data_IF_904295728677
#
_entry.id   IF_904295728677
#
_cell.length_a   1.000
_cell.length_b   1.000
_cell.length_c   1.000
_cell.angle_alpha   90.00
_cell.angle_beta   90.00
_cell.angle_gamma   90.00
#
_symmetry.space_group_name_H-M   'P 1'
#
loop_
_entity.id
_entity.type
_entity.pdbx_description
1 polymer ?
#
# COMPACT_ATOMS: atom_id res chain seq x y z
N UNK A 1 -29.31 -4.77 -12.19
CA UNK A 1 -28.06 -3.67 -11.99
C UNK A 1 -27.87 -3.61 -10.59
N UNK A 2 -28.56 -4.32 -9.57
CA UNK A 2 -28.39 -4.69 -7.89
C UNK A 2 -26.49 -5.32 -8.26
N UNK A 3 -26.14 -6.29 -8.78
CA UNK A 3 -25.26 -7.47 -8.69
C UNK A 3 -23.84 -6.26 -8.77
N UNK A 4 -23.55 -5.80 -9.55
CA UNK A 4 -22.59 -4.24 -9.62
C UNK A 4 -22.17 -3.42 -8.09
N UNK A 5 -23.45 -2.83 -7.60
CA UNK A 5 -23.03 -2.22 -6.79
C UNK A 5 -23.00 -3.28 -4.86
N UNK A 6 -23.74 -4.53 -5.00
CA UNK A 6 -23.22 -5.00 -4.12
C UNK A 6 -21.71 -5.60 -4.33
N UNK A 7 -21.59 -5.77 -5.19
CA UNK A 7 -19.63 -6.16 -5.50
C UNK A 7 -18.89 -5.05 -4.71
N UNK A 8 -19.22 -3.96 -5.52
CA UNK A 8 -18.22 -2.93 -5.05
C UNK A 8 -18.22 -2.62 -3.56
N UNK A 9 -19.98 -2.74 -2.66
CA UNK A 9 -20.13 -2.57 -1.16
C UNK A 9 -19.11 -3.77 -0.59
N UNK A 10 -19.02 -5.19 -0.86
CA UNK A 10 -18.23 -6.04 -0.37
C UNK A 10 -17.34 -5.86 -0.25
N UNK A 11 -16.44 -5.27 -2.05
CA UNK A 11 -15.30 -5.02 -1.64
C UNK A 11 -14.61 -3.64 -0.41
N UNK A 12 -15.60 -3.06 -0.69
CA UNK A 12 -15.31 -1.68 0.26
C UNK A 12 -15.38 -2.09 1.76
N UNK A 13 -16.25 -3.04 1.91
CA UNK A 13 -16.42 -3.81 3.51
C UNK A 13 -14.91 -4.29 3.56
N UNK A 14 -14.86 -4.96 3.02
CA UNK A 14 -13.21 -5.92 2.73
C UNK A 14 -12.16 -5.25 2.84
N UNK A 15 -11.74 -4.37 2.48
CA UNK A 15 -10.67 -3.36 2.08
C UNK A 15 -10.80 -2.34 3.73
N UNK A 16 -11.81 -2.09 4.02
CA UNK A 16 -11.93 -1.58 5.46
C UNK A 16 -11.46 -2.75 6.40
N UNK A 17 -11.83 -3.41 6.24
CA UNK A 17 -11.29 -4.42 7.86
C UNK A 17 -9.74 -4.48 7.38
N UNK A 18 -9.14 -4.98 6.28
CA UNK A 18 -7.89 -5.60 5.90
C UNK A 18 -7.12 -4.48 6.01
N UNK A 19 -7.35 -3.15 5.60
CA UNK A 19 -6.75 -2.11 5.51
C UNK A 19 -5.96 -1.46 7.41
N UNK A 20 -7.48 -1.97 7.82
CA UNK A 20 -7.38 -1.34 9.50
C UNK A 20 -6.95 -2.96 10.25
N UNK A 21 -6.86 -3.92 9.78
CA UNK A 21 -6.10 -4.91 10.49
C UNK A 21 -4.65 -4.40 10.43
N UNK A 22 -4.49 -4.45 9.00
CA UNK A 22 -2.86 -4.28 8.44
C UNK A 22 -1.99 -2.91 8.99
N UNK A 23 -2.64 -1.67 9.29
CA UNK A 23 -2.49 -0.58 10.18
C UNK A 23 -1.87 -1.03 11.70
N UNK A 24 -2.80 -1.69 12.00
CA UNK A 24 -2.65 -2.29 13.97
C UNK A 24 -1.37 -3.40 13.38
N UNK A 25 -1.34 -4.27 12.47
CA UNK A 25 -0.11 -5.06 12.33
C UNK A 25 1.30 -4.27 12.19
N UNK A 26 1.05 -3.37 11.03
CA UNK A 26 2.44 -2.62 11.08
C UNK A 26 2.67 -1.96 12.23
N UNK A 27 2.20 -1.17 12.73
CA UNK A 27 2.73 -0.45 14.09
C UNK A 27 3.22 -1.63 15.18
N UNK A 28 2.72 -2.76 14.89
CA UNK A 28 3.23 -3.65 16.08
C UNK A 28 4.92 -4.10 15.30
N UNK A 29 5.09 -4.19 14.46
CA UNK A 29 6.21 -4.98 13.07
C UNK A 29 7.07 -3.63 13.08
N UNK A 30 6.46 -2.30 13.11
CA UNK A 30 7.57 -1.24 13.08
C UNK A 30 6.82 0.43 13.75
N UNK A 31 6.96 0.26 15.18
CA UNK A 31 6.67 0.94 15.82
C UNK A 31 7.02 2.56 15.09
N UNK A 32 8.33 2.86 14.72
CA UNK A 32 8.83 4.24 14.23
C UNK A 32 8.24 4.79 12.81
N UNK A 33 7.37 3.21 12.37
CA UNK A 33 6.93 3.81 10.98
C UNK A 33 5.67 4.98 11.60
N UNK A 34 5.50 6.27 10.60
CA UNK A 34 4.75 6.85 10.75
C UNK A 34 3.25 6.09 10.29
N UNK A 35 2.11 6.49 11.21
CA UNK A 35 0.65 5.78 11.28
C UNK A 35 0.37 6.78 9.88
N UNK A 36 -0.34 5.69 9.09
CA UNK A 36 -1.16 6.50 8.39
C UNK A 36 -2.58 7.47 9.05
N UNK A 37 -2.82 8.06 8.43
CA UNK A 37 -4.25 9.14 8.95
C UNK A 37 -5.29 8.02 8.24
N UNK A 38 -5.55 7.49 8.99
CA UNK A 38 -6.91 6.30 7.98
C UNK A 38 -8.52 7.53 8.29
N UNK A 39 -9.67 7.94 7.67
CA UNK A 39 -10.81 8.37 7.87
C UNK A 39 -11.64 6.76 8.79
N UNK A 40 -12.13 6.98 9.53
CA UNK A 40 -13.21 6.56 10.48
C UNK A 40 -13.88 5.37 9.14
N UNK A 41 -13.72 4.40 9.99
CA UNK A 41 -14.49 3.24 9.47
C UNK A 41 -16.09 3.42 9.28
N UNK A 42 -16.57 3.76 7.88
CA UNK A 42 -17.72 3.65 7.31
C UNK A 42 -18.59 2.75 7.42
N UNK A 43 -18.41 1.50 7.74
CA UNK A 43 -18.85 0.49 8.06
C UNK A 43 -19.06 -0.26 9.51
N UNK A 44 -19.96 0.10 10.24
CA UNK A 44 -20.22 -0.35 11.42
C UNK A 44 -20.64 -2.65 11.82
N UNK A 45 -20.48 -3.00 10.43
CA UNK A 45 -20.29 -4.08 10.70
C UNK A 45 -18.59 -4.18 10.17
N UNK A 46 -17.39 -3.65 9.92
CA UNK A 46 -16.45 -4.12 9.61
C UNK A 46 -15.97 -4.27 11.92
N UNK A 47 -15.53 -5.05 11.53
CA UNK A 47 -14.32 -5.68 12.94
C UNK A 47 -13.11 -5.73 13.06
N UNK A 48 -11.92 -4.70 12.98
CA UNK A 48 -10.35 -5.49 12.14
C UNK A 48 -10.30 -6.36 13.42
N UNK A 49 -9.68 -7.10 13.39
CA UNK A 49 -8.38 -8.11 14.13
C UNK A 49 -7.86 -7.18 14.81
N UNK A 50 -7.68 -7.56 16.48
CA UNK A 50 -7.26 -6.96 17.29
C UNK A 50 -5.60 -7.81 17.04
N UNK A 51 -4.53 -7.35 16.96
CA UNK A 51 -3.59 -7.78 16.79
C UNK A 51 -2.91 -7.91 18.24
N UNK A 52 -2.49 -9.08 18.97
CA UNK A 52 -1.82 -8.62 20.62
C UNK A 52 -0.79 -8.08 20.76
N UNK A 53 0.27 -9.03 19.66
CA UNK A 53 1.49 -8.68 19.37
C UNK A 53 2.10 -8.88 18.46
N UNK A 54 3.65 -8.48 18.10
CA UNK A 54 4.83 -9.08 16.99
C UNK A 54 4.31 -10.31 16.31
N UNK A 55 4.33 -10.96 17.16
CA UNK A 55 4.32 -12.46 17.00
C UNK A 55 2.64 -12.67 16.35
N UNK A 56 1.84 -12.48 16.99
CA UNK A 56 0.22 -12.51 16.17
C UNK A 56 0.19 -11.83 14.99
N UNK A 57 1.10 -10.59 14.71
CA UNK A 57 0.97 -9.75 13.89
C UNK A 57 1.73 -10.41 12.21
N UNK A 58 3.13 -10.91 12.85
CA UNK A 58 3.47 -11.76 11.54
C UNK A 58 2.59 -13.18 11.13
N UNK A 59 1.60 -13.95 12.21
CA UNK A 59 0.85 -15.07 12.35
C UNK A 59 -0.11 -14.41 10.96
N UNK A 60 -0.74 -13.26 11.80
CA UNK A 60 -1.69 -12.85 10.33
C UNK A 60 -1.42 -12.29 9.38
N UNK A 61 -0.62 -11.61 9.28
CA UNK A 61 0.18 -11.39 7.45
C UNK A 61 0.51 -12.82 7.27
N UNK A 62 0.92 -13.82 7.24
CA UNK A 62 1.37 -14.93 6.65
C UNK A 62 0.34 -15.51 6.11
N UNK A 63 -0.96 -16.10 7.11
CA UNK A 63 -2.05 -16.54 7.14
C UNK A 63 -3.01 -16.11 5.99
N UNK A 64 -3.50 -14.47 6.01
CA UNK A 64 -4.38 -13.35 5.15
C UNK A 64 -2.75 -13.01 3.73
N UNK A 65 -1.73 -13.11 3.56
CA UNK A 65 -0.65 -13.14 2.53
C UNK A 65 -1.51 -12.96 0.95
N UNK A 66 -1.98 -14.15 1.04
CA UNK A 66 -3.25 -14.32 -0.84
C UNK A 66 -4.02 -13.74 -0.67
N UNK A 67 -4.94 -12.95 0.36
CA UNK A 67 -5.98 -12.63 0.70
C UNK A 67 -5.49 -10.97 0.04
N UNK A 68 -4.57 -10.74 1.02
CA UNK A 68 -4.53 -9.30 0.81
C UNK A 68 -3.73 -9.07 -0.63
N UNK A 69 -2.79 -9.57 -1.30
CA UNK A 69 -2.96 -9.45 -2.57
C UNK A 69 -3.88 -9.34 -3.51
N UNK A 70 -4.89 -10.20 -3.76
CA UNK A 70 -6.21 -10.56 -4.02
C UNK A 70 -6.89 -9.30 -4.08
N UNK A 71 -6.64 -8.55 -2.55
CA UNK A 71 -7.98 -7.27 -2.31
C UNK A 71 -7.31 -6.13 -2.68
N UNK A 72 -5.63 -6.03 -2.77
CA UNK A 72 -4.93 -4.97 -3.82
C UNK A 72 -4.86 -4.77 -5.12
N UNK A 73 -5.08 -6.18 -5.34
CA UNK A 73 -5.25 -6.35 -6.81
C UNK A 73 -6.50 -5.85 -7.68
N UNK A 74 -7.97 -6.03 -6.67
CA UNK A 74 -9.41 -6.12 -7.11
C UNK A 74 -9.49 -4.54 -6.35
N UNK A 75 -9.03 -3.75 -5.52
CA UNK A 75 -8.92 -2.39 -5.43
C UNK A 75 -8.83 -1.28 -6.46
N UNK A 76 -7.28 -1.82 -6.79
CA UNK A 76 -6.56 -1.60 -7.76
C UNK A 76 -7.06 -1.23 -9.30
N UNK A 77 -8.33 -1.94 -9.40
CA UNK A 77 -8.90 -2.94 -10.53
C UNK A 77 -10.28 -1.87 -10.06
N UNK A 78 -11.19 -2.13 -9.59
CA UNK A 78 -12.27 -1.47 -9.43
C UNK A 78 -12.12 0.37 -9.07
N UNK A 79 -11.49 0.81 -9.24
CA UNK A 79 -10.66 2.35 -8.81
C UNK A 79 -10.58 2.60 -7.42
N UNK A 80 -10.88 1.74 -6.56
CA UNK A 80 -10.68 1.96 -4.45
C UNK A 80 -8.97 2.53 -4.76
N UNK A 81 -8.65 3.97 -5.35
CA UNK A 81 -7.05 3.90 -4.87
C UNK A 81 -6.47 4.41 -3.87
N UNK A 82 -7.35 5.13 -2.88
CA UNK A 82 -6.54 5.45 -1.80
C UNK A 82 -6.51 4.41 -1.20
N UNK A 83 -7.77 3.56 -1.03
CA UNK A 83 -7.57 2.05 -0.50
C UNK A 83 -6.31 1.47 -0.75
N UNK A 84 -6.16 0.86 -1.98
CA UNK A 84 -4.97 0.84 -2.64
C UNK A 84 -4.15 0.94 -2.31
N UNK A 85 -3.72 1.92 -2.22
CA UNK A 85 -2.18 2.29 -1.76
C UNK A 85 -1.59 2.50 -0.51
N UNK A 86 -3.00 2.72 0.47
CA UNK A 86 -2.87 2.61 1.85
C UNK A 86 -2.75 1.26 2.24
N UNK A 87 -3.46 0.34 1.50
CA UNK A 87 -3.46 -1.56 1.95
C UNK A 87 -1.91 -1.97 1.31
N UNK A 88 -1.51 -1.40 0.07
CA UNK A 88 0.15 -1.45 -0.06
C UNK A 88 1.17 -1.06 0.41
N UNK A 89 1.20 0.13 1.33
CA UNK A 89 1.84 0.63 1.88
C UNK A 89 1.61 -0.23 3.52
N UNK A 90 0.86 -0.72 3.93
CA UNK A 90 0.79 -1.35 5.36
C UNK A 90 1.26 -2.68 5.23
N UNK A 91 1.18 -3.28 4.24
CA UNK A 91 2.17 -4.41 3.63
C UNK A 91 3.21 -5.02 3.52
N UNK A 92 3.97 -3.46 3.22
CA UNK A 92 5.73 -3.85 2.63
C UNK A 92 6.37 -3.69 3.59
N UNK A 93 5.74 -3.48 4.76
CA UNK A 93 6.72 -4.29 6.32
C UNK A 93 6.67 -5.34 6.04
N UNK A 94 5.51 -6.12 6.20
CA UNK A 94 5.84 -7.28 6.37
C UNK A 94 6.54 -7.92 4.82
N UNK A 95 6.41 -7.41 4.04
CA UNK A 95 6.60 -8.47 2.72
C UNK A 95 8.71 -8.00 2.55
N UNK A 96 8.86 -7.01 3.04
CA UNK A 96 10.15 -6.90 3.45
C UNK A 96 10.72 -7.59 4.23
N UNK A 97 10.18 -7.89 5.49
CA UNK A 97 11.03 -8.90 6.61
C UNK A 97 10.44 -10.37 6.28
N UNK A 98 9.70 -10.87 5.86
CA UNK A 98 9.29 -12.11 4.83
C UNK A 98 10.09 -12.68 3.79
N UNK A 99 11.14 -11.41 2.98
CA UNK A 99 11.78 -11.93 1.54
C UNK A 99 10.64 -11.87 0.81
N UNK A 100 9.41 -11.45 0.96
CA UNK A 100 8.81 -11.83 -0.40
C UNK A 100 8.86 -10.52 -1.75
N UNK A 101 9.92 -10.11 -2.37
CA UNK A 101 10.10 -9.14 -2.80
C UNK A 101 9.58 -8.87 -4.58
N UNK A 102 9.39 -10.24 -4.45
CA UNK A 102 8.33 -10.40 -6.16
C UNK A 102 6.70 -9.86 -5.92
N UNK A 103 6.15 -9.96 -4.42
CA UNK A 103 5.13 -10.02 -4.34
C UNK A 103 4.98 -8.06 -3.81
N UNK A 104 6.19 -8.04 -2.99
CA UNK A 104 6.36 -6.49 -2.56
C UNK A 104 6.20 -5.58 -4.25
N UNK A 105 7.18 -5.84 -4.82
CA UNK A 105 7.02 -4.95 -6.44
C UNK A 105 5.58 -4.76 -6.87
N UNK A 106 4.49 -6.17 -7.14
CA UNK A 106 3.44 -6.28 -7.32
C UNK A 106 2.30 -5.20 -6.70
N UNK A 107 2.40 -5.33 -5.35
CA UNK A 107 1.73 -4.87 -4.81
C UNK A 107 2.06 -3.24 -4.62
N UNK A 108 3.22 -2.61 -4.90
CA UNK A 108 3.66 -1.20 -4.92
C UNK A 108 3.42 -0.67 -6.61
N UNK A 109 3.33 -1.84 -7.07
CA UNK A 109 3.02 -1.15 -8.77
C UNK A 109 1.83 -0.95 -9.21
N UNK A 110 0.45 -1.66 -8.13
CA UNK A 110 -0.75 -1.66 -8.00
C UNK A 110 -1.04 0.17 -7.20
N UNK A 111 -0.06 0.11 -5.85
CA UNK A 111 -0.57 1.98 -5.35
C UNK A 111 0.04 2.67 -6.42
N UNK A 112 0.97 3.10 -6.97
CA UNK A 112 1.71 3.41 -7.97
C UNK A 112 0.72 4.00 -8.87
N UNK A 113 -0.18 2.70 -9.75
CA UNK A 113 -0.95 3.23 -10.61
C UNK A 113 -2.01 4.22 -9.87
N UNK A 114 -2.51 3.81 -9.02
CA UNK A 114 -3.42 4.26 -7.90
C UNK A 114 -3.07 5.98 -7.43
N UNK A 115 -1.68 5.83 -7.41
CA UNK A 115 -1.31 7.02 -6.80
C UNK A 115 -1.36 8.43 -7.98
N UNK A 116 -0.86 7.98 -8.97
CA UNK A 116 -1.20 8.79 -10.54
C UNK A 116 -2.39 9.29 -10.50
N UNK A 117 -3.29 7.76 -11.23
CA UNK A 117 -5.02 8.37 -11.19
C UNK A 117 -5.06 9.49 -10.05
N UNK A 118 -5.03 9.57 -8.80
CA UNK A 118 -4.67 10.52 -7.11
C UNK A 118 -4.43 11.63 -7.71
N UNK A 119 -3.42 11.62 -8.77
CA UNK A 119 -2.56 12.95 -9.38
C UNK A 119 -1.65 13.52 -7.81
N UNK A 120 -1.37 12.41 -6.67
CA UNK A 120 -0.70 12.43 -5.51
C UNK A 120 0.81 12.37 -5.28
N UNK A 121 1.63 13.14 -5.93
CA UNK A 121 2.93 13.41 -6.17
C UNK A 121 3.86 12.55 -4.87
N UNK A 122 3.09 13.00 -3.66
CA UNK A 122 3.84 12.37 -2.54
C UNK A 122 4.10 11.14 -2.53
N UNK A 123 2.93 10.22 -2.57
CA UNK A 123 2.43 9.19 -2.12
C UNK A 123 2.96 9.01 -3.53
N UNK A 124 3.28 9.03 -4.92
CA UNK A 124 4.05 8.56 -6.11
C UNK A 124 5.66 8.79 -5.49
N UNK A 125 6.04 9.39 -5.06
CA UNK A 125 7.51 9.30 -4.58
C UNK A 125 7.90 8.17 -3.98
N UNK A 126 7.12 8.54 -2.62
CA UNK A 126 7.07 7.35 -1.76
C UNK A 126 6.93 5.98 -2.41
N UNK A 127 6.16 5.50 -2.89
CA UNK A 127 6.25 4.34 -4.16
C UNK A 127 6.91 3.94 -5.09
N UNK A 128 7.63 4.96 -5.83
CA UNK A 128 8.92 5.10 -6.46
C UNK A 128 10.48 4.36 -5.51
N UNK A 129 10.47 5.51 -4.27
CA UNK A 129 11.21 4.77 -3.66
C UNK A 129 11.03 3.53 -2.95
N UNK A 130 9.76 2.88 -2.74
CA UNK A 130 9.67 1.62 -2.31
C UNK A 130 9.85 0.53 -3.32
N UNK A 131 9.36 0.92 -4.63
CA UNK A 131 9.28 -0.21 -5.90
C UNK A 131 11.04 -0.06 -5.89
N UNK A 132 11.93 0.39 -6.18
CA UNK A 132 13.50 0.59 -6.40
C UNK A 132 13.48 -0.36 -4.72
N UNK A 133 13.48 -0.09 -3.79
CA UNK A 133 14.25 -0.85 -2.58
C UNK A 133 13.64 -2.14 -3.51
N UNK A 134 12.18 -3.05 -3.67
CA UNK A 134 11.95 -4.35 -3.86
C UNK A 134 12.67 -4.93 -4.75
N UNK A 135 13.40 -3.87 -5.67
CA UNK A 135 13.91 -4.15 -7.31
C UNK A 135 15.35 -4.45 -6.90
N UNK A 136 15.91 -3.91 -6.30
CA UNK A 136 17.58 -3.33 -5.48
C UNK A 136 17.53 -5.00 -4.93
N UNK A 137 16.40 -5.33 -4.09
CA UNK A 137 16.71 -6.73 -3.16
C UNK A 137 16.30 -7.84 -4.13
N UNK A 138 16.19 -7.58 -5.61
CA UNK A 138 15.84 -8.64 -5.90
C UNK A 138 16.35 -8.66 -7.30
N UNK A 139 17.54 -7.72 -7.25
CA UNK A 139 19.04 -8.03 -8.39
C UNK A 139 18.55 -7.38 -9.50
N UNK A 140 17.30 -6.74 -9.04
CA UNK A 140 17.35 -5.86 -11.10
C UNK A 140 17.77 -4.86 -10.29
N UNK A 141 18.89 -4.01 -10.44
CA UNK A 141 19.56 -2.99 -9.66
C UNK A 141 18.99 -2.02 -11.36
N UNK A 142 19.00 -2.01 -12.34
CA UNK A 142 18.97 -1.21 -13.85
C UNK A 142 17.57 -0.78 -13.53
N UNK A 143 16.26 -1.54 -12.85
CA UNK A 143 15.32 -1.08 -13.10
C UNK A 143 14.58 -0.09 -11.64
N UNK A 144 15.82 -0.69 -10.95
CA UNK A 144 15.72 0.38 -9.26
C UNK A 144 15.68 1.56 -9.27
N UNK A 145 17.35 1.74 -10.43
CA UNK A 145 17.81 2.77 -10.13
C UNK A 145 16.88 3.72 -10.95
N UNK A 146 16.05 3.22 -12.06
CA UNK A 146 15.05 3.91 -12.37
C UNK A 146 13.99 4.55 -11.70
N UNK A 147 13.57 4.06 -10.60
CA UNK A 147 12.58 4.28 -9.83
C UNK A 147 13.21 4.77 -8.69
N UNK A 148 14.18 5.11 -7.96
CA UNK A 148 14.82 5.85 -7.18
C UNK A 148 15.05 7.25 -8.17
N UNK A 149 15.68 6.90 -9.34
CA UNK A 149 15.34 8.62 -10.00
C UNK A 149 14.21 9.51 -10.06
N UNK A 150 12.97 8.50 -10.35
CA UNK A 150 11.78 9.42 -10.65
C UNK A 150 11.13 9.44 -9.16
N UNK A 151 11.86 8.63 -7.84
CA UNK A 151 11.14 9.56 -6.85
C UNK A 151 11.83 10.69 -6.23
N UNK A 152 13.00 10.75 -6.52
CA UNK A 152 14.01 11.95 -6.01
C UNK A 152 13.26 13.41 -7.14
N UNK A 153 13.04 13.42 -8.22
CA UNK A 153 12.21 14.08 -9.41
C UNK A 153 11.10 14.19 -8.66
N UNK A 154 10.16 13.71 -8.21
CA UNK A 154 8.88 13.99 -7.90
C UNK A 154 9.18 14.41 -6.35
N UNK A 155 10.01 13.78 -5.22
CA UNK A 155 10.83 15.09 -3.95
C UNK A 155 11.00 16.62 -4.01
N UNK A 156 11.93 16.86 -5.44
CA UNK A 156 11.96 17.69 -5.86
C UNK A 156 10.89 18.48 -6.00
N UNK A 157 9.63 18.08 -6.60
CA UNK A 157 8.45 19.04 -7.47
C UNK A 157 7.91 19.38 -6.28
N UNK A 158 7.73 18.28 -5.05
CA UNK A 158 6.62 18.54 -4.06
C UNK A 158 7.41 19.90 -3.08
N UNK A 159 8.99 19.23 -2.85
CA UNK A 159 9.43 20.58 -2.46
C UNK A 159 9.10 22.15 -2.57
N UNK A 160 9.29 22.09 -4.23
CA UNK A 160 8.89 23.53 -5.05
C UNK A 160 8.65 23.48 -6.13
N UNK A 161 6.94 23.50 -5.59
CA UNK A 161 6.02 23.40 -6.37
C UNK A 161 6.38 24.42 -7.72
N UNK A 162 7.02 26.16 -7.69
CA UNK A 162 7.34 27.06 -8.56
C UNK A 162 8.45 26.57 -9.07
N UNK A 163 9.53 25.90 -8.79
CA UNK A 163 10.78 26.00 -10.11
C UNK A 163 10.69 25.49 -11.00
N UNK A 164 9.79 24.99 -11.37
CA UNK A 164 9.24 25.05 -13.04
C UNK A 164 8.44 25.82 -14.13
N UNK A 165 8.95 26.95 -13.29
CA UNK A 165 8.49 28.33 -14.42
C UNK A 165 9.25 29.41 -14.40
N UNK A 166 10.61 29.30 -14.97
CA UNK A 166 11.59 29.90 -15.88
C UNK A 166 12.64 29.23 -16.25
#
# INVERSE_FOLDING_TARGET
MDTGEARASALERQLEHYLYTAQEGIRLMDPQLAPLELPPLASRHVRPEVLADLAGARAWFTAEHAVLLGVIRQASAAGFDRACWQLAYAVKTYLYWSGQWADWVVTQTAALRAAQRLGDLVVQAHTHRSLGKALDLSGRQDEAEAHFKSALELFAAVRDPQGGRS
#
